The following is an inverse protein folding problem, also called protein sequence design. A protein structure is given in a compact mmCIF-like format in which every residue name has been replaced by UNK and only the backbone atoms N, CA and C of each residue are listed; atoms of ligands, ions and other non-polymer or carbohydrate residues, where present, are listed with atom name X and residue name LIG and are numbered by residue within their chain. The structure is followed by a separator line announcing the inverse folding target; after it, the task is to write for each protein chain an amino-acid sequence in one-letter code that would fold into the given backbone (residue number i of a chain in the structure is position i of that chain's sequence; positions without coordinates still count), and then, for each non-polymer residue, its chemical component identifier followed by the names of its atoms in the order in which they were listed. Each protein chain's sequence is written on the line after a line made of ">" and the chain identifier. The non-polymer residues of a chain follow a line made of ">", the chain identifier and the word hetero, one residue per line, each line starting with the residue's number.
data_IF_873259781963
#
_entry.id   IF_873259781963
#
_cell.length_a   1.000
_cell.length_b   1.000
_cell.length_c   1.000
_cell.angle_alpha   90.00
_cell.angle_beta   90.00
_cell.angle_gamma   90.00
#
_symmetry.space_group_name_H-M   'P 1'
#
loop_
_entity.id
_entity.type
_entity.pdbx_description
1 polymer ?
#
# COMPACT_ATOMS: atom_id res chain seq x y z
N UNK A 1 12.59 13.52 3.22
CA UNK A 1 12.99 14.60 2.71
C UNK A 1 13.87 14.54 1.11
N UNK A 2 14.85 13.98 1.19
CA UNK A 2 15.80 13.68 -0.05
C UNK A 2 14.71 13.02 -0.98
N UNK A 3 13.80 11.75 -0.73
CA UNK A 3 13.33 11.02 -1.45
C UNK A 3 12.06 11.75 -1.83
N UNK A 4 11.68 12.55 -0.89
CA UNK A 4 10.09 13.41 -0.73
C UNK A 4 10.35 14.56 -2.00
N UNK A 5 11.80 14.72 -2.02
CA UNK A 5 12.09 16.02 -3.06
C UNK A 5 12.11 15.09 -5.04
N UNK A 6 12.88 14.49 -4.51
CA UNK A 6 13.21 13.25 -5.97
C UNK A 6 11.81 12.97 -6.34
N UNK A 7 10.64 12.44 -5.34
CA UNK A 7 9.45 12.20 -6.18
C UNK A 7 8.82 12.94 -6.35
N UNK A 8 8.64 14.41 -5.44
CA UNK A 8 8.01 15.70 -5.97
C UNK A 8 8.58 16.35 -7.41
N UNK A 9 10.40 16.49 -7.01
CA UNK A 9 10.32 17.01 -8.78
C UNK A 9 10.12 16.29 -9.98
N UNK A 10 10.19 14.45 -9.47
CA UNK A 10 9.90 14.01 -10.76
C UNK A 10 8.30 13.97 -11.21
N UNK A 11 7.54 14.41 -10.44
CA UNK A 11 5.47 14.80 -10.69
C UNK A 11 5.03 16.22 -10.66
N UNK A 12 6.19 17.09 -10.20
CA UNK A 12 5.56 18.90 -9.93
C UNK A 12 4.70 18.91 -10.73
N UNK A 13 5.49 19.02 -11.64
CA UNK A 13 5.07 19.45 -13.55
C UNK A 13 3.70 18.93 -13.79
N UNK A 14 3.13 17.91 -13.63
CA UNK A 14 2.21 17.05 -14.13
C UNK A 14 1.17 17.22 -12.98
N UNK A 15 1.29 17.49 -11.82
CA UNK A 15 0.61 17.52 -10.48
C UNK A 15 0.04 19.00 -10.60
N UNK A 16 0.74 20.38 -10.50
CA UNK A 16 0.73 21.47 -10.94
C UNK A 16 -0.37 21.72 -11.99
N UNK A 17 0.09 20.86 -13.05
CA UNK A 17 -1.22 21.15 -14.32
C UNK A 17 -2.31 20.63 -13.62
N UNK A 18 -2.84 19.75 -13.40
CA UNK A 18 -3.87 19.31 -12.59
C UNK A 18 -4.40 20.29 -11.75
N UNK A 19 -3.73 20.65 -10.60
CA UNK A 19 -4.08 22.04 -9.72
C UNK A 19 -4.71 22.92 -10.38
N UNK A 20 -3.85 23.36 -11.01
CA UNK A 20 -4.28 24.90 -11.67
C UNK A 20 -5.53 24.49 -12.79
N UNK A 21 -5.25 23.67 -13.90
CA UNK A 21 -6.25 23.51 -14.82
C UNK A 21 -7.65 22.90 -15.02
N UNK A 22 -7.44 22.18 -13.69
CA UNK A 22 -8.73 21.20 -13.35
C UNK A 22 -9.52 21.58 -11.85
N UNK A 23 -8.76 21.96 -11.07
CA UNK A 23 -9.21 22.27 -9.59
C UNK A 23 -9.08 23.72 -9.49
N UNK A 24 -8.45 24.93 -10.44
CA UNK A 24 -8.85 25.91 -9.94
C UNK A 24 -7.79 26.30 -8.44
N UNK A 25 -6.45 25.71 -8.09
CA UNK A 25 -5.97 25.72 -7.43
C UNK A 25 -4.20 26.30 -7.59
N UNK A 26 -3.87 27.30 -6.73
CA UNK A 26 -2.13 28.06 -6.95
C UNK A 26 -1.33 26.63 -7.10
N UNK A 27 -0.76 26.80 -7.95
CA UNK A 27 0.56 25.90 -8.18
C UNK A 27 1.22 25.66 -6.95
N UNK A 28 2.32 25.13 -6.46
CA UNK A 28 3.27 24.59 -5.28
C UNK A 28 4.34 24.90 -6.24
N UNK A 29 5.61 25.18 -5.07
CA UNK A 29 7.20 25.52 -6.08
C UNK A 29 7.74 24.69 -5.88
N UNK A 30 8.37 24.36 -7.19
CA UNK A 30 8.71 23.16 -8.26
C UNK A 30 9.90 22.76 -7.14
N UNK A 31 10.63 23.72 -6.50
CA UNK A 31 11.63 23.05 -5.63
C UNK A 31 11.56 23.01 -4.39
N UNK A 32 12.05 22.90 -3.41
CA UNK A 32 11.90 22.78 -1.93
C UNK A 32 10.70 22.39 -1.21
N UNK A 33 9.65 21.86 -1.98
CA UNK A 33 8.49 21.41 -1.66
C UNK A 33 7.64 19.77 -1.26
N UNK A 34 9.17 19.41 -1.86
CA UNK A 34 8.69 17.51 -1.46
C UNK A 34 8.26 17.83 -0.25
N UNK A 35 8.74 18.01 0.73
CA UNK A 35 7.89 17.62 2.33
C UNK A 35 6.95 18.66 2.57
N UNK A 36 5.94 19.16 1.76
CA UNK A 36 4.74 19.97 2.15
C UNK A 36 3.72 19.24 2.70
N UNK A 37 3.04 17.60 2.60
CA UNK A 37 2.37 16.85 3.77
C UNK A 37 3.02 17.08 4.82
N UNK A 38 4.48 16.65 5.04
CA UNK A 38 4.67 16.56 6.42
C UNK A 38 4.94 17.98 7.10
N UNK A 39 5.46 19.01 6.25
CA UNK A 39 4.97 20.41 6.56
C UNK A 39 3.46 20.90 7.56
N UNK A 40 2.51 20.21 6.77
CA UNK A 40 1.02 20.42 7.04
C UNK A 40 0.43 19.38 8.29
N UNK A 41 1.50 18.67 8.39
CA UNK A 41 1.44 17.86 9.62
C UNK A 41 0.16 16.50 9.35
N UNK A 42 0.15 16.28 8.08
CA UNK A 42 -1.63 15.07 7.27
C UNK A 42 -1.13 14.14 7.85
N UNK A 43 -2.26 13.19 8.44
CA UNK A 43 -2.00 12.36 9.31
C UNK A 43 -2.19 10.82 8.15
N UNK A 44 -0.98 10.51 8.32
CA UNK A 44 -0.56 9.14 8.05
C UNK A 44 -0.80 7.88 8.37
N UNK A 45 -1.26 6.66 8.00
CA UNK A 45 -1.63 5.62 8.61
C UNK A 45 -0.87 4.36 7.55
N UNK A 46 0.01 3.96 8.41
CA UNK A 46 0.76 2.78 7.67
C UNK A 46 0.44 1.42 8.20
N UNK A 47 -0.17 0.42 7.39
CA UNK A 47 -1.14 -0.43 7.41
C UNK A 47 -0.21 -2.06 7.54
N UNK A 48 0.85 -1.98 8.51
CA UNK A 48 1.30 -3.34 8.45
C UNK A 48 1.19 -3.81 9.76
N UNK A 49 0.99 -4.87 10.74
CA UNK A 49 0.86 -5.23 11.88
C UNK A 49 2.63 -4.68 12.41
N UNK A 50 1.96 -4.02 14.17
CA UNK A 50 3.51 -3.57 14.58
C UNK A 50 3.72 -4.97 14.99
N UNK A 51 3.49 -5.94 15.37
CA UNK A 51 4.46 -6.90 15.75
C UNK A 51 5.51 -7.67 14.76
N UNK A 52 5.24 -7.46 13.22
CA UNK A 52 6.25 -7.39 12.26
C UNK A 52 7.25 -6.30 11.96
N UNK A 53 6.78 -4.63 12.69
CA UNK A 53 7.94 -4.04 12.31
C UNK A 53 6.98 -2.45 13.33
N UNK A 54 7.66 -2.58 14.26
CA UNK A 54 7.09 -1.69 15.38
C UNK A 54 7.48 0.17 14.97
N UNK A 55 6.31 0.73 15.18
CA UNK A 55 6.70 2.31 14.77
C UNK A 55 7.62 2.76 15.20
N UNK A 56 8.93 3.33 14.60
CA UNK A 56 10.28 4.01 14.89
C UNK A 56 10.02 5.03 16.16
N UNK A 57 10.82 5.12 16.96
CA UNK A 57 10.56 6.37 17.77
C UNK A 57 10.57 7.27 17.22
N UNK A 58 11.78 8.12 16.19
CA UNK A 58 11.79 9.17 16.17
C UNK A 58 10.73 9.75 14.47
N UNK A 59 9.64 8.58 14.67
CA UNK A 59 8.74 9.17 13.49
C UNK A 59 7.60 10.16 14.35
N UNK A 60 7.27 11.54 13.60
CA UNK A 60 6.54 12.68 14.18
C UNK A 60 5.02 11.67 14.52
N UNK A 61 4.44 12.57 15.58
CA UNK A 61 2.92 12.12 15.70
C UNK A 61 1.95 11.88 15.14
N UNK A 62 1.42 12.44 14.05
CA UNK A 62 1.15 12.52 13.19
C UNK A 62 1.00 11.06 12.20
N UNK A 63 2.29 10.59 12.45
CA UNK A 63 2.10 8.56 11.44
C UNK A 63 2.12 7.39 12.70
N UNK A 64 0.94 7.13 12.45
CA UNK A 64 1.00 5.78 13.10
C UNK A 64 0.97 4.45 12.36
N UNK A 65 1.32 3.40 12.72
CA UNK A 65 1.29 2.05 12.58
C UNK A 65 -0.34 1.27 12.90
N UNK A 66 -0.88 1.38 12.20
CA UNK A 66 -2.45 1.44 12.92
C UNK A 66 -2.67 -0.64 12.51
N UNK A 67 -1.48 -1.54 12.28
CA UNK A 67 -1.90 -3.01 11.97
C UNK A 67 -2.26 -2.92 10.27
N UNK A 68 -2.35 -4.68 10.51
CA UNK A 68 -3.09 -4.83 8.83
C UNK A 68 -4.37 -5.29 9.43
N UNK A 69 -5.07 -4.81 7.62
CA UNK A 69 -6.30 -4.90 7.46
C UNK A 69 -7.27 -6.38 7.94
N UNK A 70 -8.03 -6.63 8.55
CA UNK A 70 -8.23 -7.96 8.30
C UNK A 70 -9.87 -7.48 7.69
N UNK A 71 -9.87 -8.69 6.65
CA UNK A 71 -11.02 -8.25 5.71
C UNK A 71 -12.44 -8.93 6.73
N UNK A 72 -12.78 -9.56 7.36
CA UNK A 72 -13.36 -10.28 8.45
C UNK A 72 -13.68 -9.64 9.21
N UNK A 73 -13.11 -8.42 10.20
CA UNK A 73 -13.10 -7.33 10.97
C UNK A 73 -13.92 -6.26 10.38
N UNK A 74 -14.02 -6.02 9.16
CA UNK A 74 -15.26 -4.83 8.43
C UNK A 74 -16.20 -5.17 7.95
N UNK A 75 -17.01 -6.36 8.52
CA UNK A 75 -18.03 -6.94 8.13
C UNK A 75 -18.72 -6.89 6.72
N UNK A 76 -17.82 -6.77 5.47
CA UNK A 76 -17.43 -6.93 4.06
C UNK A 76 -16.93 -7.54 3.78
N UNK A 77 -17.14 -8.89 4.24
CA UNK A 77 -16.22 -10.14 3.72
C UNK A 77 -16.67 -9.75 2.21
N UNK A 78 -15.78 -10.36 1.60
CA UNK A 78 -15.97 -10.51 -0.13
C UNK A 78 -17.45 -11.69 -0.14
N UNK A 79 -18.64 -11.82 -0.84
CA UNK A 79 -19.63 -13.01 -0.68
C UNK A 79 -18.95 -13.32 -2.17
N UNK A 80 -18.00 -14.58 -1.87
CA UNK A 80 -17.46 -15.16 -2.99
C UNK A 80 -18.38 -16.95 -2.47
N UNK A 81 -18.74 -17.72 -3.24
CA UNK A 81 -19.08 -18.74 -3.02
C UNK A 81 -18.22 -19.68 -3.26
N UNK A 82 -17.48 -20.43 -1.53
CA UNK A 82 -16.99 -21.50 -1.84
C UNK A 82 -16.92 -22.95 -2.37
N UNK A 83 -18.09 -22.96 -2.89
CA UNK A 83 -18.92 -23.89 -3.85
C UNK A 83 -18.35 -24.49 -5.00
N UNK A 84 -17.63 -23.08 -5.48
CA UNK A 84 -17.08 -23.06 -7.11
C UNK A 84 -15.75 -23.77 -6.71
N UNK A 85 -15.08 -23.97 -5.16
CA UNK A 85 -13.85 -24.53 -5.44
C UNK A 85 -13.55 -26.06 -4.53
N UNK A 86 -15.33 -26.43 -4.73
CA UNK A 86 -15.38 -28.11 -3.55
C UNK A 86 -14.30 -28.96 -4.07
N UNK A 87 -13.33 -29.29 -5.03
CA UNK A 87 -12.58 -29.89 -5.36
C UNK A 87 -11.28 -29.69 -4.54
N UNK A 88 -11.04 -28.27 -4.32
CA UNK A 88 -9.90 -28.05 -3.73
C UNK A 88 -10.15 -27.86 -2.02
N UNK A 89 -11.63 -28.02 -2.11
CA UNK A 89 -11.66 -27.88 -0.32
C UNK A 89 -11.55 -29.68 -0.15
N UNK A 90 -12.31 -29.75 -0.64
CA UNK A 90 -12.41 -31.73 -0.55
C UNK A 90 -10.66 -32.01 -0.44
N UNK A 91 -9.62 -31.95 -1.24
CA UNK A 91 -8.04 -32.38 -1.14
C UNK A 91 -7.57 -31.71 -0.24
N UNK A 92 -7.89 -30.00 0.52
CA UNK A 92 -7.56 -29.53 1.80
C UNK A 92 -7.56 -30.47 3.20
N UNK A 93 -8.62 -31.21 2.85
CA UNK A 93 -9.45 -31.63 4.12
C UNK A 93 -9.07 -33.48 3.85
N UNK A 94 -8.45 -33.69 2.93
CA UNK A 94 -7.91 -35.60 2.83
C UNK A 94 -6.91 -35.94 2.94
N UNK A 95 -5.97 -35.09 3.54
CA UNK A 95 -4.38 -35.74 4.34
C UNK A 95 -3.62 -35.01 5.21
N UNK A 96 -2.71 -35.14 5.29
CA UNK A 96 -1.21 -33.66 5.55
C UNK A 96 -1.99 -32.08 5.02
N UNK A 97 -1.42 -31.45 5.94
CA UNK A 97 -1.65 -29.90 5.97
C UNK A 97 -0.63 -29.41 4.57
N UNK A 98 -1.35 -29.31 3.44
CA UNK A 98 -0.37 -28.85 2.49
C UNK A 98 0.38 -27.24 2.32
N UNK A 99 1.08 -27.21 1.52
CA UNK A 99 1.70 -26.29 1.34
C UNK A 99 1.76 -25.31 0.26
N UNK A 100 1.36 -23.42 0.49
CA UNK A 100 1.50 -22.66 -0.44
C UNK A 100 2.25 -22.44 -0.76
N UNK A 101 2.26 -22.08 -1.80
CA UNK A 101 3.87 -22.08 -3.04
C UNK A 101 2.97 -20.58 -3.62
N UNK A 102 3.33 -18.94 -3.41
CA UNK A 102 2.58 -17.98 -4.34
C UNK A 102 3.90 -16.95 -4.45
N UNK A 103 3.84 -16.79 -5.52
CA UNK A 103 5.17 -15.68 -5.78
C UNK A 103 5.24 -14.02 -6.19
N UNK A 104 3.84 -14.19 -6.02
CA UNK A 104 3.03 -13.36 -6.76
C UNK A 104 2.91 -13.05 -8.07
N UNK A 105 2.52 -12.25 -9.10
CA UNK A 105 2.96 -11.62 -10.33
C UNK A 105 4.56 -11.72 -10.85
N UNK A 106 5.14 -12.49 -11.62
CA UNK A 106 6.43 -12.11 -12.38
C UNK A 106 6.51 -12.44 -13.09
N UNK A 107 7.03 -11.67 -14.16
CA UNK A 107 7.97 -11.93 -15.34
C UNK A 107 8.98 -12.86 -15.34
N UNK A 108 8.46 -13.68 -15.57
CA UNK A 108 9.93 -14.47 -15.71
C UNK A 108 10.49 -15.03 -17.18
N UNK A 109 12.03 -14.47 -17.15
CA UNK A 109 12.77 -13.75 -18.82
C UNK A 109 12.76 -15.29 -18.85
N UNK A 110 13.43 -16.06 -18.61
CA UNK A 110 14.11 -17.88 -19.35
C UNK A 110 13.35 -18.63 -17.84
N UNK A 111 12.09 -19.62 -17.92
CA UNK A 111 11.10 -20.20 -17.07
C UNK A 111 12.69 -21.72 -17.52
N UNK A 112 13.45 -21.89 -18.11
CA UNK A 112 13.35 -23.45 -18.08
C UNK A 112 14.94 -23.26 -18.30
N UNK A 113 15.64 -22.21 -17.91
CA UNK A 113 16.87 -22.19 -17.97
C UNK A 113 17.90 -22.32 -16.44
#
# INVERSE_FOLDING_TARGET
>A
QLCDEALWLGTAVTINNWRSKQLDLEQVRVVGSGGVLNVLEVPVSYMWSPSFVPKPADWPAFVEVVGAFDFKQSGKGSSFSEATFAPLLAWLGAGEPPIFIGFGSMVIKEPSA
#
